data_IF_636817744588
#
_entry.id   IF_636817744588
#
_cell.length_a   1.000
_cell.length_b   1.000
_cell.length_c   1.000
_cell.angle_alpha   90.00
_cell.angle_beta   90.00
_cell.angle_gamma   90.00
#
_symmetry.space_group_name_H-M   'P 1'
#
loop_
_entity.id
_entity.type
_entity.pdbx_description
1 polymer ?
#
# COMPACT_ATOMS: atom_id res chain seq x y z
N UNK A 1 -17.24 -21.05 -21.19
CA UNK A 1 -16.08 -20.10 -20.38
C UNK A 1 -16.21 -19.69 -18.84
N UNK A 2 -15.76 -20.56 -18.18
CA UNK A 2 -15.89 -20.37 -16.59
C UNK A 2 -14.34 -19.45 -16.18
N UNK A 3 -15.18 -18.29 -16.14
CA UNK A 3 -13.80 -16.84 -15.28
C UNK A 3 -14.05 -17.71 -14.28
N UNK A 4 -12.82 -18.11 -14.17
CA UNK A 4 -12.42 -18.07 -12.34
C UNK A 4 -12.69 -17.28 -11.74
N UNK A 5 -13.22 -16.67 -10.54
CA UNK A 5 -13.84 -15.68 -9.90
C UNK A 5 -12.42 -15.54 -9.41
N UNK A 6 -11.44 -15.43 -9.09
CA UNK A 6 -10.15 -14.80 -8.50
C UNK A 6 -10.37 -13.75 -7.41
N UNK A 7 -10.32 -14.05 -6.24
CA UNK A 7 -10.71 -12.81 -5.47
C UNK A 7 -9.27 -11.67 -6.05
N UNK A 8 -10.19 -10.36 -5.19
CA UNK A 8 -9.44 -8.72 -6.17
C UNK A 8 -8.47 -9.19 -5.16
N UNK A 9 -7.14 -8.23 -5.66
CA UNK A 9 -5.94 -8.21 -5.19
C UNK A 9 -5.95 -7.97 -3.23
N UNK A 10 -4.91 -7.87 -2.72
CA UNK A 10 -5.03 -7.75 -1.71
C UNK A 10 -3.71 -6.78 -1.25
N UNK A 11 -3.46 -6.05 -0.89
CA UNK A 11 -2.25 -5.78 0.23
C UNK A 11 -1.70 -6.37 0.94
N UNK A 12 -0.46 -6.70 0.47
CA UNK A 12 0.46 -7.26 1.57
C UNK A 12 1.29 -6.42 2.49
N UNK A 13 1.73 -6.38 3.47
CA UNK A 13 2.71 -6.01 4.10
C UNK A 13 3.94 -5.24 4.26
N UNK A 14 4.11 -6.09 2.31
CA UNK A 14 5.08 -5.41 1.72
C UNK A 14 4.80 -3.89 0.80
N UNK A 15 3.95 -4.32 0.56
CA UNK A 15 3.24 -3.44 -0.46
C UNK A 15 2.70 -2.13 0.34
N UNK A 16 2.69 -2.72 1.65
CA UNK A 16 1.90 -1.56 2.83
C UNK A 16 2.86 -0.83 3.27
N UNK A 17 4.53 -1.06 3.08
CA UNK A 17 5.71 -0.57 3.54
C UNK A 17 5.93 0.10 2.08
N UNK A 18 5.68 -0.15 0.74
CA UNK A 18 5.92 0.61 -0.13
C UNK A 18 5.05 1.90 -0.38
N UNK A 19 3.77 1.74 -0.21
CA UNK A 19 2.85 2.66 -0.08
C UNK A 19 3.20 3.90 0.83
N UNK A 20 4.03 3.57 2.03
CA UNK A 20 4.50 4.44 3.14
C UNK A 20 5.26 5.28 2.10
N UNK A 21 6.44 4.52 1.55
CA UNK A 21 7.69 5.20 0.95
C UNK A 21 6.85 5.84 -0.09
N UNK A 22 5.81 5.75 -0.88
CA UNK A 22 5.43 6.46 -2.17
C UNK A 22 4.72 7.33 -1.67
N UNK A 23 3.90 7.78 -0.76
CA UNK A 23 2.96 8.46 0.35
C UNK A 23 4.06 9.78 -0.03
N UNK A 24 5.52 9.42 1.25
CA UNK A 24 6.04 10.13 1.49
C UNK A 24 7.09 10.90 0.23
N UNK A 25 7.41 10.19 -0.50
CA UNK A 25 7.56 11.25 -1.68
C UNK A 25 6.87 11.82 -2.86
N UNK A 26 5.68 11.81 -1.86
CA UNK A 26 4.45 12.87 -2.77
C UNK A 26 3.38 12.44 -3.62
N UNK A 27 3.73 11.05 -3.47
CA UNK A 27 2.48 10.26 -4.47
C UNK A 27 0.93 10.64 -4.08
N UNK A 28 0.25 10.88 -4.71
CA UNK A 28 -1.38 10.76 -4.58
C UNK A 28 -1.61 9.10 -4.01
N UNK A 29 -2.51 9.27 -3.35
CA UNK A 29 -3.41 8.06 -2.81
C UNK A 29 -3.82 7.08 -4.14
N UNK A 30 -4.79 7.96 -4.81
CA UNK A 30 -4.94 7.47 -6.33
C UNK A 30 -3.61 6.96 -7.45
N UNK A 31 -2.94 7.63 -7.40
CA UNK A 31 -1.55 7.03 -8.22
C UNK A 31 -0.91 5.36 -7.46
N UNK A 32 -0.84 6.21 -6.00
CA UNK A 32 -0.33 4.63 -5.26
C UNK A 32 -1.88 3.13 -5.88
N UNK A 33 -2.34 3.74 -5.32
CA UNK A 33 -3.56 2.38 -5.89
C UNK A 33 -3.39 1.89 -6.82
N UNK A 34 -3.16 2.76 -8.51
CA UNK A 34 -3.62 2.29 -9.41
C UNK A 34 -1.93 1.64 -9.53
N UNK A 35 -0.65 1.25 -8.73
CA UNK A 35 0.16 0.84 -8.73
C UNK A 35 -0.02 -0.95 -8.37
N UNK A 36 -1.12 -0.93 -7.37
CA UNK A 36 -1.65 -2.27 -7.08
C UNK A 36 -2.56 -2.41 -7.86
N UNK A 37 -3.56 -1.93 -8.13
CA UNK A 37 -5.21 -2.42 -8.61
C UNK A 37 -5.61 -2.48 -7.97
N UNK A 38 -5.59 -1.51 -6.94
CA UNK A 38 -7.02 -1.67 -5.90
C UNK A 38 -7.71 -0.25 -5.61
N UNK A 39 -8.66 -0.04 -5.04
CA UNK A 39 -9.42 1.20 -4.40
C UNK A 39 -8.55 2.14 -3.81
N UNK A 40 -8.87 3.11 -3.71
CA UNK A 40 -7.65 4.22 -3.06
C UNK A 40 -7.86 4.27 -1.35
N UNK A 41 -9.35 3.44 -1.10
CA UNK A 41 -9.33 3.24 0.43
C UNK A 41 -8.45 2.04 0.91
N UNK A 42 -8.57 1.16 0.11
CA UNK A 42 -7.61 0.59 0.91
C UNK A 42 -5.64 1.21 0.99
N UNK A 43 -5.58 2.07 0.14
CA UNK A 43 -4.17 2.53 0.75
C UNK A 43 -4.75 3.93 1.94
N UNK A 44 -6.05 4.41 1.84
CA UNK A 44 -6.47 5.09 3.03
C UNK A 44 -6.03 4.37 4.06
N UNK A 45 -6.27 3.09 4.19
CA UNK A 45 -6.56 1.87 5.68
C UNK A 45 -4.97 1.92 6.24
N UNK A 46 -4.38 1.58 5.39
CA UNK A 46 -2.62 1.83 5.54
C UNK A 46 -2.38 2.61 5.90
N UNK A 47 -2.24 4.09 5.05
CA UNK A 47 -1.96 5.30 5.76
C UNK A 47 -3.11 6.13 7.20
N UNK A 48 -4.06 5.63 7.91
CA UNK A 48 -3.90 5.41 8.95
C UNK A 48 -4.07 4.79 10.09
N UNK A 49 -3.47 3.73 9.64
CA UNK A 49 -2.74 2.30 10.30
C UNK A 49 -3.47 1.37 10.45
N UNK A 50 -4.50 1.51 10.27
CA UNK A 50 -5.56 0.32 10.32
C UNK A 50 -5.49 -0.97 9.90
N UNK A 51 -4.76 -1.14 8.73
CA UNK A 51 -4.20 -2.39 8.33
C UNK A 51 -2.88 -2.08 8.21
N UNK A 52 -1.83 -3.41 8.28
CA UNK A 52 -1.15 -3.42 7.85
C UNK A 52 0.26 -2.64 9.39
N UNK A 53 -0.14 -2.79 10.91
CA UNK A 53 0.40 -1.64 11.71
C UNK A 53 2.03 -2.18 12.26
N UNK A 54 2.83 -1.31 12.16
CA UNK A 54 4.34 -1.17 11.75
C UNK A 54 4.43 -0.98 10.22
N UNK A 55 3.68 -1.13 9.50
CA UNK A 55 4.61 -0.99 8.10
C UNK A 55 5.31 0.40 7.92
N UNK A 56 4.58 1.68 8.69
CA UNK A 56 5.25 2.81 8.56
C UNK A 56 6.33 2.87 9.06
N UNK A 57 6.62 2.06 10.33
CA UNK A 57 7.51 2.28 10.99
C UNK A 57 9.12 1.43 10.22
N UNK A 58 8.48 0.72 9.73
CA UNK A 58 9.54 -0.36 8.92
C UNK A 58 10.72 0.91 7.24
N UNK A 59 8.72 1.59 6.72
CA UNK A 59 9.33 2.47 6.05
C UNK A 59 10.11 3.70 6.63
N UNK A 60 9.66 4.01 7.72
CA UNK A 60 10.74 5.29 8.20
C UNK A 60 12.08 4.39 8.46
N UNK A 61 12.29 3.21 8.83
CA UNK A 61 13.58 2.80 8.77
C UNK A 61 14.69 3.05 7.28
N UNK A 62 13.71 1.89 6.40
CA UNK A 62 14.33 2.18 5.04
C UNK A 62 14.55 3.57 4.36
N UNK A 63 13.85 4.46 4.81
CA UNK A 63 14.16 5.82 4.32
C UNK A 63 15.00 6.48 4.57
N UNK A 64 15.75 6.18 6.57
CA UNK A 64 17.08 6.67 7.02
C UNK A 64 18.30 6.00 6.41
N UNK A 65 17.82 5.03 6.01
CA UNK A 65 18.97 3.81 5.54
C UNK A 65 19.66 4.38 4.48
N UNK A 66 18.90 4.63 3.27
CA UNK A 66 19.41 5.67 1.67
C UNK A 66 20.21 6.72 1.80
#
# INVERSE_FOLDING_TARGET
>A
MTTENKPPYQLTYDDAVDVWLRHWAGQYQHHIAAVYGVNPGRVNDVLKGRKHVGAEQVAASKRRAA
#
